data_IF_318418331400
#
_entry.id   IF_318418331400
#
_cell.length_a   1.000
_cell.length_b   1.000
_cell.length_c   1.000
_cell.angle_alpha   90.00
_cell.angle_beta   90.00
_cell.angle_gamma   90.00
#
_symmetry.space_group_name_H-M   'P 1'
#
loop_
_entity.id
_entity.type
_entity.pdbx_description
1 polymer ?
#
# COMPACT_ATOMS: atom_id res chain seq x y z
N UNK A 1 33.78 46.20 -11.35
CA UNK A 1 33.28 45.65 -10.44
C UNK A 1 32.63 46.71 -9.34
N UNK A 2 31.20 46.78 -9.43
CA UNK A 2 30.87 47.73 -8.02
C UNK A 2 30.43 46.43 -6.72
N UNK A 3 30.89 46.54 -5.71
CA UNK A 3 30.94 46.35 -4.38
C UNK A 3 29.31 46.10 -4.20
N UNK A 4 28.48 45.22 -4.26
CA UNK A 4 27.26 44.95 -3.92
C UNK A 4 26.82 45.37 -2.01
N UNK A 5 26.66 46.45 -1.91
CA UNK A 5 26.15 47.24 -0.42
C UNK A 5 25.49 46.23 -0.06
N UNK A 6 25.14 45.48 0.85
CA UNK A 6 24.38 44.49 1.69
C UNK A 6 23.50 45.28 2.55
N UNK A 7 22.14 45.54 1.71
CA UNK A 7 21.22 46.37 2.63
C UNK A 7 20.39 46.60 3.45
N UNK A 8 19.98 44.73 3.73
CA UNK A 8 19.23 44.59 4.98
C UNK A 8 19.18 43.11 5.52
N UNK A 9 19.72 43.19 6.53
CA UNK A 9 19.69 42.12 7.69
C UNK A 9 18.26 41.92 8.72
N UNK A 10 17.64 40.62 9.30
CA UNK A 10 16.77 40.14 9.57
C UNK A 10 17.04 39.39 11.06
N UNK A 11 17.59 39.63 12.21
CA UNK A 11 18.07 38.62 13.25
C UNK A 11 16.17 37.70 13.67
N UNK A 12 16.56 36.81 13.90
CA UNK A 12 15.38 36.04 14.19
C UNK A 12 15.92 34.85 15.45
N UNK A 13 15.83 34.79 16.81
CA UNK A 13 16.44 34.26 18.00
C UNK A 13 15.10 33.78 18.74
N UNK A 14 15.33 32.38 18.94
CA UNK A 14 14.50 31.54 20.04
C UNK A 14 14.95 31.96 21.54
N UNK A 15 14.08 32.38 22.41
CA UNK A 15 14.61 32.41 23.67
C UNK A 15 14.03 31.15 24.55
N UNK A 16 14.59 30.17 25.20
CA UNK A 16 14.56 29.09 25.47
C UNK A 16 13.60 28.71 26.13
N UNK A 17 11.86 29.06 26.04
CA UNK A 17 10.63 28.89 26.98
C UNK A 17 10.02 29.16 25.55
N UNK A 18 9.89 29.06 24.51
CA UNK A 18 8.90 29.41 23.30
C UNK A 18 7.95 30.62 23.10
N UNK A 19 8.67 31.49 23.71
CA UNK A 19 8.02 32.78 23.23
C UNK A 19 8.64 33.53 21.91
N UNK A 20 8.05 33.82 20.96
CA UNK A 20 8.34 34.65 19.92
C UNK A 20 9.11 35.93 20.21
N UNK A 21 10.49 36.22 19.68
CA UNK A 21 10.66 37.71 19.34
C UNK A 21 11.07 37.95 18.24
N UNK A 22 9.67 39.48 18.27
CA UNK A 22 9.15 39.69 16.79
C UNK A 22 10.56 40.54 15.82
N UNK A 23 11.06 40.20 14.76
CA UNK A 23 11.95 40.32 14.28
C UNK A 23 12.33 41.95 13.92
N UNK A 24 13.14 42.34 13.92
CA UNK A 24 13.19 44.05 13.39
C UNK A 24 14.25 44.33 12.48
N UNK A 25 13.95 44.71 11.91
CA UNK A 25 14.69 45.20 10.33
C UNK A 25 16.14 46.02 10.80
N UNK A 26 17.04 45.89 9.53
CA UNK A 26 17.98 46.69 10.11
C UNK A 26 18.55 47.16 8.73
N UNK A 27 19.13 48.06 8.69
CA UNK A 27 19.91 49.14 7.64
C UNK A 27 21.35 49.59 8.14
N UNK A 28 22.13 49.02 7.72
CA UNK A 28 23.95 49.11 8.21
C UNK A 28 24.52 48.30 8.77
N UNK A 29 26.00 48.35 8.91
CA UNK A 29 27.00 47.59 9.71
C UNK A 29 26.97 48.27 10.88
N UNK A 30 26.79 47.53 11.96
CA UNK A 30 27.00 48.05 13.28
C UNK A 30 26.70 47.16 14.33
N UNK A 31 26.85 46.80 15.72
CA UNK A 31 26.99 45.61 16.57
C UNK A 31 25.77 47.17 17.44
N UNK A 32 24.91 46.09 18.18
CA UNK A 32 24.51 46.41 19.18
C UNK A 32 23.97 45.78 20.62
N UNK A 33 24.04 46.18 21.17
CA UNK A 33 23.57 45.97 22.60
C UNK A 33 22.11 45.98 23.11
N UNK A 34 21.74 44.22 23.64
CA UNK A 34 20.77 44.29 23.38
C UNK A 34 20.32 44.27 25.01
N UNK A 35 19.49 45.56 25.37
CA UNK A 35 19.15 45.97 26.92
C UNK A 35 18.16 45.00 27.64
N UNK A 36 18.58 44.41 28.73
CA UNK A 36 17.51 43.22 29.13
C UNK A 36 17.47 41.90 29.73
N UNK A 37 18.91 41.64 29.10
CA UNK A 37 19.21 40.35 29.22
C UNK A 37 20.31 39.57 30.87
N UNK A 38 19.48 39.88 31.57
CA UNK A 38 19.61 39.44 33.27
C UNK A 38 20.76 38.47 33.01
N UNK A 39 22.11 39.02 33.44
CA UNK A 39 23.32 37.59 33.08
C UNK A 39 22.98 36.72 33.72
N UNK A 40 23.49 35.41 32.77
CA UNK A 40 23.38 34.39 33.20
C UNK A 40 24.30 33.57 31.83
N UNK A 41 25.44 32.63 32.54
CA UNK A 41 27.05 33.11 32.33
C UNK A 41 26.93 32.26 30.19
N UNK A 42 27.56 33.08 29.76
CA UNK A 42 28.42 32.72 28.31
C UNK A 42 27.16 31.87 27.16
N UNK A 43 26.16 32.48 27.05
CA UNK A 43 25.91 32.01 25.32
C UNK A 43 27.16 32.18 24.28
N UNK A 44 27.14 30.98 24.11
CA UNK A 44 28.25 30.79 22.66
C UNK A 44 27.35 31.84 21.74
N UNK A 45 27.10 32.82 20.93
CA UNK A 45 27.34 33.36 19.96
C UNK A 45 27.62 32.52 18.59
N UNK A 46 27.26 31.92 18.18
CA UNK A 46 28.25 31.71 16.85
C UNK A 46 27.45 32.50 15.42
N UNK A 47 28.60 32.92 15.17
CA UNK A 47 28.00 34.19 14.10
C UNK A 47 27.81 32.79 13.13
N UNK A 48 27.07 32.55 12.47
CA UNK A 48 27.28 31.35 11.49
C UNK A 48 26.75 32.13 10.20
N UNK A 49 27.47 31.94 9.33
CA UNK A 49 27.50 32.21 7.98
C UNK A 49 26.28 32.73 7.71
N UNK A 50 26.12 33.53 6.56
CA UNK A 50 25.21 34.40 5.79
C UNK A 50 23.66 33.37 6.02
N UNK A 51 22.80 33.75 7.01
CA UNK A 51 21.48 32.64 6.88
C UNK A 51 20.56 33.80 6.49
N UNK A 52 19.97 33.26 5.33
CA UNK A 52 18.91 33.87 4.42
C UNK A 52 17.52 34.13 5.86
N UNK A 53 16.29 34.31 5.21
CA UNK A 53 15.11 34.06 5.66
C UNK A 53 14.61 32.85 5.68
N UNK A 54 14.86 32.37 4.38
CA UNK A 54 14.67 30.93 3.77
C UNK A 54 15.45 30.42 4.72
N UNK A 55 16.36 29.86 4.94
CA UNK A 55 16.99 29.16 5.38
C UNK A 55 17.00 28.87 7.24
N UNK A 56 16.19 29.84 7.71
CA UNK A 56 15.55 29.95 8.76
C UNK A 56 14.64 29.75 9.19
N UNK A 57 13.57 29.85 8.11
CA UNK A 57 12.36 28.84 8.29
C UNK A 57 12.67 27.46 7.57
N UNK A 58 13.39 26.91 6.91
CA UNK A 58 13.92 25.59 6.18
C UNK A 58 14.50 25.00 7.73
N UNK A 59 15.08 25.37 8.66
CA UNK A 59 15.71 24.67 9.39
C UNK A 59 14.90 24.61 10.60
N UNK A 60 13.77 25.72 11.10
CA UNK A 60 12.78 25.81 11.59
C UNK A 60 12.08 24.63 11.49
N UNK A 61 11.41 24.29 10.21
CA UNK A 61 10.47 23.53 9.50
C UNK A 61 11.14 21.85 10.08
N UNK A 62 12.56 21.57 9.81
CA UNK A 62 13.31 20.15 9.52
C UNK A 62 13.41 20.28 11.43
N UNK A 63 13.28 21.65 12.41
CA UNK A 63 13.58 20.86 13.52
C UNK A 63 12.30 20.77 14.23
N UNK A 64 11.30 21.75 13.80
CA UNK A 64 9.98 21.63 14.42
C UNK A 64 9.30 20.28 15.07
N UNK A 65 10.08 20.17 16.46
CA UNK A 65 8.69 18.84 16.85
C UNK A 65 7.72 19.23 17.21
N UNK A 66 6.29 19.41 17.06
CA UNK A 66 4.85 19.31 17.61
C UNK A 66 4.94 19.93 18.90
N UNK A 67 3.64 20.16 19.57
CA UNK A 67 3.01 19.67 21.06
C UNK A 67 3.38 18.53 21.64
N UNK A 68 4.27 18.37 22.08
CA UNK A 68 4.33 17.30 23.31
C UNK A 68 5.52 16.35 22.56
N UNK A 69 6.45 16.74 21.88
CA UNK A 69 7.59 16.07 21.61
C UNK A 69 7.64 15.22 20.34
N UNK A 70 6.51 15.16 19.81
CA UNK A 70 5.94 14.18 18.65
C UNK A 70 5.99 15.48 17.62
N UNK A 71 6.90 15.06 16.61
CA UNK A 71 6.13 15.94 15.27
C UNK A 71 5.25 16.32 14.78
N UNK A 72 4.70 17.30 14.78
CA UNK A 72 3.67 17.67 14.20
C UNK A 72 4.16 17.76 12.58
N UNK A 73 3.45 16.31 11.98
CA UNK A 73 3.73 16.30 10.31
C UNK A 73 3.17 17.17 9.24
N UNK A 74 3.64 17.58 8.95
CA UNK A 74 3.62 18.72 7.70
C UNK A 74 2.72 17.34 6.65
N UNK A 75 1.54 17.75 6.89
CA UNK A 75 0.87 16.59 5.98
C UNK A 75 0.16 16.97 4.85
N UNK A 76 1.28 16.73 3.71
CA UNK A 76 0.93 17.12 2.47
C UNK A 76 0.22 15.54 1.24
N UNK A 77 -1.18 15.67 1.57
CA UNK A 77 -1.75 15.46 0.16
C UNK A 77 -1.60 14.72 -0.18
N UNK A 78 -2.08 13.16 -0.37
CA UNK A 78 -2.14 12.29 -1.66
C UNK A 78 -3.73 12.58 -1.73
N UNK A 79 -4.21 13.23 -1.40
CA UNK A 79 -6.18 13.10 -1.82
C UNK A 79 -6.80 14.17 -3.18
N UNK A 80 -5.99 14.33 -3.44
CA UNK A 80 -6.10 14.88 -4.84
C UNK A 80 -5.50 14.37 -6.08
N UNK A 81 -4.28 13.30 -6.26
CA UNK A 81 -3.90 12.25 -7.27
C UNK A 81 -5.18 11.44 -6.98
N UNK A 82 -6.10 11.91 -7.98
CA UNK A 82 -7.22 10.73 -8.67
C UNK A 82 -6.98 9.46 -9.18
N UNK A 83 -5.78 9.55 -9.46
CA UNK A 83 -5.47 8.17 -9.90
C UNK A 83 -5.00 7.50 -8.70
N UNK A 84 -5.54 6.59 -8.12
CA UNK A 84 -5.32 5.70 -7.31
C UNK A 84 -4.68 4.73 -7.36
N UNK A 85 -4.16 3.34 -6.91
CA UNK A 85 -3.34 2.54 -7.54
C UNK A 85 -3.86 1.88 -8.98
N UNK A 86 -2.67 2.08 -9.84
CA UNK A 86 -2.96 0.99 -10.94
C UNK A 86 -2.86 -0.51 -10.69
N UNK A 87 -3.21 -1.21 -11.49
CA UNK A 87 -3.35 -2.88 -10.70
C UNK A 87 -2.27 -3.34 -11.30
N UNK A 88 -1.10 -3.50 -11.33
CA UNK A 88 0.26 -3.79 -11.54
C UNK A 88 0.72 -3.19 -10.01
N UNK A 89 0.36 -2.15 -10.00
CA UNK A 89 1.01 -1.32 -8.14
C UNK A 89 -0.17 -2.37 -6.88
N UNK A 90 -1.35 -2.60 -7.28
CA UNK A 90 -2.13 -3.08 -6.65
C UNK A 90 -1.19 -4.80 -6.37
N UNK A 91 -0.90 -5.12 -7.98
CA UNK A 91 -0.42 -6.97 -7.73
C UNK A 91 1.04 -6.70 -7.06
N UNK A 92 1.64 -5.84 -7.19
CA UNK A 92 3.23 -5.34 -6.66
C UNK A 92 3.08 -5.49 -5.27
N UNK A 93 1.94 -4.35 -4.59
CA UNK A 93 1.98 -4.57 -3.14
C UNK A 93 1.36 -6.37 -2.30
N UNK A 94 0.83 -6.89 -3.22
CA UNK A 94 0.14 -8.16 -2.77
C UNK A 94 0.99 -9.46 -3.08
N UNK A 95 1.95 -8.53 -3.87
CA UNK A 95 3.60 -9.87 -4.00
C UNK A 95 4.52 -8.87 -2.84
N UNK A 96 4.33 -7.69 -2.01
CA UNK A 96 4.77 -7.74 -1.16
C UNK A 96 6.22 -7.19 -1.84
N UNK A 97 6.37 -6.31 -2.80
CA UNK A 97 7.05 -5.39 -3.92
C UNK A 97 6.71 -4.01 -3.64
N UNK A 98 6.43 -3.67 -2.56
CA UNK A 98 6.17 -2.52 -1.97
C UNK A 98 7.26 -1.24 -2.02
N UNK A 99 8.68 -1.39 -1.85
CA UNK A 99 9.77 -0.53 -1.67
C UNK A 99 9.66 -0.37 -3.42
N UNK A 100 9.04 -1.02 -4.50
CA UNK A 100 9.56 -0.94 -5.49
C UNK A 100 8.10 0.27 -6.19
N UNK A 101 6.76 0.09 -5.30
CA UNK A 101 5.99 0.66 -6.10
C UNK A 101 6.03 2.29 -4.71
N UNK A 102 6.76 2.44 -4.16
CA UNK A 102 7.25 3.07 -2.97
C UNK A 102 7.78 4.35 -4.33
N UNK A 103 9.05 3.45 -4.84
CA UNK A 103 9.80 4.52 -5.98
C UNK A 103 9.04 4.69 -7.12
N UNK A 104 8.41 3.98 -7.73
CA UNK A 104 7.46 4.10 -8.25
C UNK A 104 6.49 5.28 -8.81
N UNK A 105 5.52 5.39 -7.46
CA UNK A 105 5.17 6.50 -6.67
C UNK A 105 5.57 8.10 -6.81
N UNK A 106 6.70 7.60 -5.78
CA UNK A 106 7.51 8.71 -5.95
C UNK A 106 7.68 9.60 -7.02
N UNK A 107 7.78 9.30 -8.19
CA UNK A 107 8.58 9.63 -9.40
C UNK A 107 7.12 10.18 -10.45
N UNK A 108 6.30 9.02 -10.02
CA UNK A 108 4.54 9.33 -10.17
C UNK A 108 4.24 10.85 -10.13
N UNK A 109 4.48 11.18 -8.13
CA UNK A 109 3.36 12.41 -7.68
C UNK A 109 4.56 13.55 -7.46
N UNK A 110 5.65 12.81 -8.08
CA UNK A 110 6.86 14.05 -7.44
C UNK A 110 6.17 15.79 -8.11
N UNK A 111 5.90 15.78 -8.79
CA UNK A 111 4.92 17.54 -9.22
C UNK A 111 4.28 17.80 -8.69
N UNK A 112 2.92 16.83 -8.06
CA UNK A 112 1.78 17.23 -7.03
C UNK A 112 2.24 17.10 -5.49
N UNK A 113 2.94 16.40 -5.29
CA UNK A 113 3.60 15.94 -4.07
C UNK A 113 4.80 17.72 -3.84
N UNK A 114 5.54 18.39 -4.93
CA UNK A 114 6.10 19.61 -4.39
C UNK A 114 5.21 20.21 -4.62
N UNK A 115 3.78 20.79 -5.55
CA UNK A 115 2.76 21.61 -5.54
C UNK A 115 2.19 21.43 -4.27
N UNK A 116 2.20 20.72 -3.61
CA UNK A 116 1.47 20.80 -1.91
C UNK A 116 2.17 21.10 -1.19
N UNK A 117 3.93 20.92 -0.93
CA UNK A 117 5.28 21.68 -0.24
C UNK A 117 5.00 23.03 -0.33
N UNK A 118 4.79 23.57 -1.71
CA UNK A 118 4.75 24.98 -2.22
C UNK A 118 3.12 26.09 -1.35
N UNK A 119 2.43 25.24 -1.14
CA UNK A 119 1.20 25.30 -0.52
C UNK A 119 1.29 25.69 1.48
N UNK A 120 2.16 24.19 1.51
CA UNK A 120 2.30 24.43 2.61
C UNK A 120 3.75 24.88 3.44
N UNK A 121 4.11 25.32 2.51
CA UNK A 121 5.53 25.88 2.43
C UNK A 121 5.30 27.58 2.80
N UNK A 122 4.36 28.04 1.87
CA UNK A 122 3.18 29.50 1.97
C UNK A 122 2.73 29.59 3.48
N UNK A 123 2.02 28.66 3.88
CA UNK A 123 1.14 28.82 4.81
C UNK A 123 2.02 28.43 6.45
N UNK A 124 3.78 27.87 6.51
CA UNK A 124 4.72 27.69 7.62
C UNK A 124 5.14 29.27 7.65
N UNK A 125 5.45 29.74 6.41
CA UNK A 125 6.10 31.07 6.24
C UNK A 125 5.13 32.31 6.76
N UNK A 126 3.92 32.31 6.49
CA UNK A 126 2.53 33.12 6.71
C UNK A 126 2.54 33.14 7.87
N UNK A 127 2.45 31.80 8.83
CA UNK A 127 2.44 31.89 10.37
C UNK A 127 3.70 32.01 10.98
N UNK A 128 4.62 32.07 10.24
CA UNK A 128 6.09 32.83 11.22
C UNK A 128 5.69 34.29 10.88
N UNK A 129 5.04 34.78 10.06
CA UNK A 129 5.23 36.35 10.13
C UNK A 129 5.87 36.89 9.14
N UNK A 130 6.26 36.42 8.07
CA UNK A 130 7.21 35.88 6.51
C UNK A 130 6.23 36.68 5.46
N UNK A 131 6.41 37.25 4.61
CA UNK A 131 5.55 37.32 3.11
C UNK A 131 6.54 36.42 2.24
N UNK A 132 5.59 35.05 2.09
CA UNK A 132 6.00 34.69 0.86
C UNK A 132 6.22 35.17 -0.62
N UNK A 133 5.48 36.21 -0.84
CA UNK A 133 5.58 36.82 -1.86
C UNK A 133 6.93 37.43 -2.34
N UNK A 134 7.38 38.33 -1.16
CA UNK A 134 8.79 38.90 -0.90
C UNK A 134 9.98 37.97 -1.04
N UNK A 135 9.96 36.73 -0.74
CA UNK A 135 10.95 35.85 -0.74
C UNK A 135 11.51 35.85 -2.77
N UNK A 136 12.90 35.47 -2.73
CA UNK A 136 13.28 35.02 -3.63
C UNK A 136 12.91 33.33 -4.25
N UNK A 137 13.78 33.40 -5.19
CA UNK A 137 13.27 31.45 -5.54
C UNK A 137 13.99 30.68 -4.73
N UNK A 138 15.58 31.01 -4.37
CA UNK A 138 16.27 30.10 -3.69
C UNK A 138 15.71 29.81 -2.48
N UNK A 139 15.56 30.79 -1.57
CA UNK A 139 14.28 30.74 -0.46
C UNK A 139 13.29 30.61 -0.16
N UNK A 140 12.82 30.13 -1.25
CA UNK A 140 11.29 29.80 -1.19
C UNK A 140 11.94 27.96 -1.57
N UNK A 141 12.86 27.49 -2.40
CA UNK A 141 13.26 26.26 -2.99
C UNK A 141 13.32 25.78 -1.90
N UNK A 142 14.26 26.12 -0.56
CA UNK A 142 15.00 25.80 0.20
C UNK A 142 13.63 25.87 1.66
N UNK A 143 12.76 26.34 1.43
CA UNK A 143 11.80 26.30 2.56
C UNK A 143 10.57 24.87 2.04
N UNK A 144 10.43 25.00 0.71
CA UNK A 144 9.71 23.62 0.36
C UNK A 144 10.65 22.19 0.15
N UNK A 145 11.59 22.31 0.14
CA UNK A 145 12.49 21.22 0.47
C UNK A 145 12.90 20.51 1.71
N UNK A 146 12.93 21.30 2.51
CA UNK A 146 12.83 21.18 3.76
C UNK A 146 11.48 20.81 4.23
N UNK A 147 10.17 21.53 3.57
CA UNK A 147 8.48 20.80 3.90
C UNK A 147 8.75 19.43 2.95
N UNK A 148 9.60 19.47 1.99
CA UNK A 148 8.82 17.61 1.63
C UNK A 148 10.32 16.37 2.43
N UNK A 149 11.45 16.90 2.78
CA UNK A 149 12.49 15.90 3.51
C UNK A 149 11.75 15.83 5.50
N UNK A 150 10.51 16.53 5.59
CA UNK A 150 10.02 15.66 6.96
C UNK A 150 8.74 15.90 6.73
N UNK A 151 8.82 15.30 5.74
CA UNK A 151 7.12 14.18 5.00
C UNK A 151 7.56 13.01 5.49
N UNK A 152 6.53 12.34 6.22
CA UNK A 152 6.41 10.53 6.65
C UNK A 152 5.61 10.07 5.83
N UNK A 153 4.82 10.74 5.07
CA UNK A 153 3.29 10.20 4.53
C UNK A 153 3.70 8.80 3.73
N UNK A 154 3.09 7.71 4.29
CA UNK A 154 2.83 6.60 3.64
C UNK A 154 2.31 6.58 2.48
N UNK A 155 2.65 6.88 1.43
CA UNK A 155 1.40 7.07 0.14
C UNK A 155 1.19 6.08 -0.06
N UNK A 156 1.84 4.92 0.17
CA UNK A 156 1.20 3.72 -0.60
C UNK A 156 0.43 3.61 0.54
N UNK A 157 0.11 3.15 1.77
CA UNK A 157 -0.54 3.58 2.92
C UNK A 157 -1.95 4.15 3.02
N UNK A 158 -1.81 5.18 2.34
CA UNK A 158 -3.21 6.31 1.98
C UNK A 158 -3.61 5.65 0.62
N UNK A 159 -2.95 5.26 -0.26
CA UNK A 159 -3.62 4.69 -1.39
C UNK A 159 -4.38 3.77 -1.47
N UNK A 160 -3.43 2.99 -0.54
CA UNK A 160 -4.26 1.23 0.06
C UNK A 160 -5.62 1.54 0.45
N UNK A 161 -5.78 2.76 1.65
CA UNK A 161 -6.95 2.72 2.17
C UNK A 161 -8.27 3.56 1.20
N UNK A 162 -7.64 4.06 0.05
CA UNK A 162 -8.21 5.03 -0.87
C UNK A 162 -9.01 3.89 -1.84
N UNK A 163 -8.22 3.03 -1.81
CA UNK A 163 -8.72 2.12 -3.32
C UNK A 163 -9.83 1.23 -2.86
N UNK A 164 -10.99 1.42 -4.01
CA UNK A 164 -11.88 0.72 -3.77
C UNK A 164 -12.32 -0.74 -3.20
N UNK A 165 -13.34 -1.52 -2.78
CA UNK A 165 -12.69 -2.76 -2.90
C UNK A 165 -12.75 -3.65 -4.31
N UNK A 166 -11.80 -4.70 -4.46
CA UNK A 166 -11.29 -5.15 -5.44
C UNK A 166 -11.56 -6.50 -5.64
N UNK A 167 -12.26 -7.35 -6.52
CA UNK A 167 -12.21 -9.15 -6.82
C UNK A 167 -10.56 -9.07 -6.74
N UNK A 168 -10.19 -10.46 -6.21
CA UNK A 168 -9.20 -11.28 -5.77
C UNK A 168 -9.60 -12.15 -5.60
N UNK A 169 -8.14 -13.04 -6.07
CA UNK A 169 -7.94 -14.46 -6.02
C UNK A 169 -6.78 -14.80 -5.86
N UNK A 170 -7.04 -15.65 -4.99
CA UNK A 170 -5.80 -16.78 -4.29
C UNK A 170 -5.90 -18.07 -4.70
N UNK A 171 -4.99 -18.49 -5.46
CA UNK A 171 -4.83 -19.88 -5.72
C UNK A 171 -4.74 -20.76 -3.89
N UNK A 172 -5.41 -22.17 -4.39
CA UNK A 172 -5.04 -23.45 -3.43
C UNK A 172 -3.67 -23.69 -3.47
N UNK A 173 -2.89 -23.51 -4.29
CA UNK A 173 -1.32 -24.41 -4.83
C UNK A 173 -1.23 -24.77 -6.13
N UNK A 174 -1.10 -26.10 -6.21
CA UNK A 174 -0.75 -26.32 -7.43
C UNK A 174 -1.92 -26.48 -8.34
N UNK A 175 -1.35 -27.25 -9.80
CA UNK A 175 -2.48 -27.43 -10.45
C UNK A 175 -3.16 -28.93 -10.05
N UNK A 176 -4.49 -29.10 -10.58
CA UNK A 176 -5.24 -30.15 -9.73
C UNK A 176 -4.67 -30.97 -10.47
N UNK A 177 -3.84 -31.25 -11.98
CA UNK A 177 -3.50 -32.64 -12.06
C UNK A 177 -2.02 -32.96 -11.19
N UNK A 178 -1.24 -32.25 -11.23
CA UNK A 178 -0.16 -31.84 -9.94
C UNK A 178 -1.02 -32.26 -8.66
N UNK A 179 -1.75 -32.27 -8.04
CA UNK A 179 -2.24 -32.65 -7.01
C UNK A 179 -2.94 -34.06 -7.22
N UNK A 180 -3.28 -34.58 -8.03
CA UNK A 180 -3.83 -35.77 -8.53
C UNK A 180 -2.55 -36.51 -8.76
N UNK A 181 -1.50 -36.70 -9.55
CA UNK A 181 0.11 -37.20 -9.36
C UNK A 181 0.18 -37.31 -7.83
N UNK A 182 0.38 -36.05 -6.78
CA UNK A 182 1.03 -36.24 -5.29
C UNK A 182 -0.28 -37.37 -4.47
N UNK A 183 -1.39 -37.71 -5.36
CA UNK A 183 -2.27 -38.73 -4.30
C UNK A 183 -2.42 -40.30 -5.08
N UNK A 184 -1.56 -40.33 -6.72
CA UNK A 184 -1.77 -41.43 -7.15
C UNK A 184 -2.92 -41.52 -7.95
N UNK A 185 -3.91 -40.51 -8.17
CA UNK A 185 -4.85 -40.67 -9.33
C UNK A 185 -4.27 -40.15 -10.55
N UNK A 186 -4.83 -40.66 -11.56
CA UNK A 186 -4.57 -40.29 -12.45
C UNK A 186 -5.80 -40.39 -13.94
N UNK A 187 -5.53 -39.77 -14.92
CA UNK A 187 -6.11 -39.88 -16.19
C UNK A 187 -7.01 -38.91 -15.92
N UNK A 188 -7.12 -38.01 -15.32
CA UNK A 188 -7.68 -36.80 -15.34
C UNK A 188 -7.67 -35.54 -16.02
N UNK A 189 -6.70 -35.41 -16.64
CA UNK A 189 -5.68 -34.50 -17.52
C UNK A 189 -7.72 -34.22 -18.91
N UNK A 190 -7.90 -35.44 -19.54
CA UNK A 190 -8.40 -35.21 -21.10
C UNK A 190 -9.64 -35.85 -20.46
N UNK A 191 -10.79 -34.72 -21.13
CA UNK A 191 -12.69 -36.12 -21.07
C UNK A 191 -12.59 -36.74 -22.32
N UNK A 192 -13.01 -38.34 -21.72
CA UNK A 192 -12.66 -39.25 -22.49
C UNK A 192 -14.52 -39.65 -22.26
N UNK A 193 -15.05 -39.85 -23.17
CA UNK A 193 -16.12 -40.12 -23.18
C UNK A 193 -16.60 -41.70 -22.75
N UNK A 194 -15.46 -42.32 -23.24
CA UNK A 194 -15.75 -44.01 -22.68
C UNK A 194 -15.28 -44.12 -21.36
N UNK A 195 -14.63 -43.39 -20.60
CA UNK A 195 -14.34 -43.22 -18.88
C UNK A 195 -14.61 -42.08 -18.18
N UNK A 196 -16.20 -41.22 -18.80
CA UNK A 196 -16.65 -39.98 -18.21
C UNK A 196 -17.09 -39.85 -16.90
N UNK A 197 -17.79 -41.54 -16.28
CA UNK A 197 -18.05 -41.56 -15.16
C UNK A 197 -16.95 -41.50 -14.01
N UNK A 198 -15.90 -42.48 -14.61
CA UNK A 198 -14.78 -42.27 -13.42
C UNK A 198 -13.90 -40.93 -13.60
N UNK A 199 -13.73 -40.68 -14.61
CA UNK A 199 -12.67 -40.07 -14.39
C UNK A 199 -13.85 -38.25 -13.69
N UNK A 200 -15.19 -38.22 -13.74
CA UNK A 200 -15.71 -37.09 -12.97
C UNK A 200 -15.67 -37.64 -11.68
N UNK A 201 -15.39 -38.91 -11.02
CA UNK A 201 -15.22 -39.79 -9.86
C UNK A 201 -14.10 -39.46 -9.27
N UNK A 202 -13.13 -39.29 -10.04
CA UNK A 202 -11.41 -39.17 -9.65
C UNK A 202 -11.27 -37.33 -9.70
N UNK A 203 -11.79 -36.48 -10.72
CA UNK A 203 -11.77 -35.52 -10.42
C UNK A 203 -12.43 -34.91 -8.96
N UNK A 204 -13.88 -35.23 -8.66
CA UNK A 204 -14.23 -34.98 -7.58
C UNK A 204 -13.42 -35.22 -6.29
N UNK A 205 -13.00 -36.39 -6.56
CA UNK A 205 -11.74 -36.94 -5.64
C UNK A 205 -10.98 -35.89 -5.26
N UNK A 206 -10.17 -35.29 -5.91
CA UNK A 206 -9.01 -34.33 -6.05
C UNK A 206 -9.56 -33.13 -5.60
N UNK A 207 -10.78 -32.91 -5.98
CA UNK A 207 -11.35 -31.82 -5.61
C UNK A 207 -11.61 -31.71 -3.85
N UNK A 208 -12.14 -32.61 -3.53
CA UNK A 208 -12.55 -32.96 -2.37
C UNK A 208 -11.00 -33.16 -1.31
N UNK A 209 -9.85 -33.55 -1.82
CA UNK A 209 -8.76 -33.77 -1.31
C UNK A 209 -7.90 -32.39 -0.86
N UNK A 210 -7.87 -31.47 -2.06
CA UNK A 210 -7.84 -29.93 -2.04
C UNK A 210 -8.33 -29.31 -0.50
N UNK A 211 -9.94 -29.34 -0.96
CA UNK A 211 -10.45 -28.02 0.33
C UNK A 211 -10.38 -28.86 1.18
N UNK A 212 -10.25 -30.69 1.47
CA UNK A 212 -9.61 -30.89 2.82
C UNK A 212 -8.61 -30.40 3.12
N UNK A 213 -7.47 -30.69 2.94
CA UNK A 213 -5.96 -29.99 2.71
C UNK A 213 -6.09 -28.22 3.45
N UNK A 214 -6.96 -27.55 2.77
CA UNK A 214 -7.87 -25.84 3.09
C UNK A 214 -8.88 -26.14 4.11
N UNK A 215 -9.23 -27.37 4.87
CA UNK A 215 -9.62 -27.24 6.41
C UNK A 215 -11.01 -27.58 6.04
N UNK A 216 -11.84 -27.55 4.95
CA UNK A 216 -13.28 -28.03 4.57
C UNK A 216 -13.41 -29.31 4.78
N UNK A 217 -14.70 -29.06 5.34
CA UNK A 217 -15.44 -30.69 6.03
C UNK A 217 -15.59 -31.44 4.39
N UNK A 218 -14.64 -32.73 4.06
CA UNK A 218 -14.92 -33.56 2.80
C UNK A 218 -16.00 -33.97 2.25
N UNK A 219 -16.77 -34.33 3.72
CA UNK A 219 -18.31 -35.47 3.76
C UNK A 219 -19.18 -34.33 4.09
N UNK A 220 -19.13 -33.01 4.27
CA UNK A 220 -20.56 -31.97 4.59
C UNK A 220 -20.91 -31.57 3.40
N UNK A 221 -22.38 -32.45 3.58
CA UNK A 221 -23.37 -31.95 1.68
C UNK A 221 -22.65 -30.71 1.00
N UNK A 222 -22.62 -29.53 1.32
CA UNK A 222 -22.21 -28.69 0.38
C UNK A 222 -20.86 -28.55 -0.22
N UNK A 223 -19.83 -28.67 0.75
CA UNK A 223 -18.74 -29.12 0.10
C UNK A 223 -18.52 -30.44 -1.21
N UNK A 224 -19.51 -31.37 -0.70
CA UNK A 224 -19.66 -32.63 -1.94
C UNK A 224 -20.13 -31.76 -3.18
N UNK A 225 -21.37 -31.12 -2.63
CA UNK A 225 -22.31 -30.72 -3.89
C UNK A 225 -21.14 -29.56 -4.82
N UNK A 226 -20.55 -28.49 -4.51
CA UNK A 226 -19.79 -27.51 -4.74
C UNK A 226 -18.53 -28.66 -5.95
N UNK A 227 -17.88 -29.75 -5.13
CA UNK A 227 -16.78 -30.16 -5.99
C UNK A 227 -17.51 -31.26 -6.90
N UNK A 228 -19.14 -31.28 -7.01
CA UNK A 228 -19.63 -32.24 -8.18
C UNK A 228 -20.05 -31.01 -8.97
N UNK A 229 -20.39 -29.94 -8.59
CA UNK A 229 -20.33 -28.74 -9.63
C UNK A 229 -19.62 -28.78 -10.44
N UNK A 230 -18.20 -28.00 -9.72
CA UNK A 230 -17.22 -28.14 -10.53
C UNK A 230 -16.53 -28.93 -11.14
N UNK A 231 -16.93 -30.53 -11.12
CA UNK A 231 -16.68 -31.56 -12.40
C UNK A 231 -17.96 -31.52 -13.30
N UNK A 232 -19.15 -30.96 -13.20
CA UNK A 232 -20.15 -31.37 -13.93
C UNK A 232 -20.10 -30.32 -15.03
N UNK A 233 -20.22 -29.18 -14.54
CA UNK A 233 -20.12 -27.68 -15.27
C UNK A 233 -18.22 -27.29 -15.82
N UNK A 234 -17.26 -27.93 -15.15
CA UNK A 234 -16.23 -27.84 -15.49
C UNK A 234 -15.80 -27.81 -17.26
N UNK A 235 -14.42 -27.36 -17.26
CA UNK A 235 -14.36 -27.13 -18.69
C UNK A 235 -13.43 -29.07 -19.19
N UNK A 236 -13.50 -29.37 -20.07
CA UNK A 236 -12.88 -30.63 -20.81
C UNK A 236 -11.34 -31.02 -20.39
N UNK A 237 -10.55 -29.92 -20.60
CA UNK A 237 -9.21 -29.76 -20.57
C UNK A 237 -8.95 -29.87 -19.45
N UNK A 238 -8.15 -30.27 -18.21
CA UNK A 238 -8.15 -30.46 -16.62
C UNK A 238 -6.44 -30.17 -16.38
N UNK A 239 -5.34 -29.81 -17.32
CA UNK A 239 -4.16 -30.03 -17.53
C UNK A 239 -3.52 -29.08 -17.03
N UNK A 240 -3.58 -27.48 -17.36
CA UNK A 240 -3.41 -26.62 -16.25
C UNK A 240 -4.13 -26.09 -15.60
N UNK A 241 -5.06 -26.80 -14.81
CA UNK A 241 -6.42 -26.18 -14.12
C UNK A 241 -5.65 -26.40 -12.66
N UNK A 242 -6.18 -24.59 -12.03
CA UNK A 242 -5.57 -24.32 -10.52
C UNK A 242 -6.78 -24.24 -9.57
N UNK A 243 -7.28 -24.53 -8.44
CA UNK A 243 -8.34 -24.17 -7.56
C UNK A 243 -8.14 -22.92 -7.00
N UNK A 244 -8.58 -21.62 -7.65
CA UNK A 244 -8.34 -20.39 -6.43
C UNK A 244 -9.88 -20.13 -5.89
N UNK A 245 -9.34 -19.21 -4.70
CA UNK A 245 -10.16 -18.46 -3.74
C UNK A 245 -10.89 -16.72 -4.25
N UNK A 246 -11.93 -17.00 -5.07
CA UNK A 246 -12.38 -15.31 -5.38
C UNK A 246 -13.14 -14.86 -4.08
N UNK A 247 -12.98 -13.36 -3.52
CA UNK A 247 -13.37 -12.79 -3.12
C UNK A 247 -13.63 -11.14 -3.28
N UNK A 248 -14.38 -10.45 -2.78
CA UNK A 248 -14.59 -8.62 -2.72
C UNK A 248 -13.61 -8.61 -1.28
N UNK A 249 -12.61 -7.59 -1.60
CA UNK A 249 -12.22 -6.85 -0.14
C UNK A 249 -11.68 -5.92 -0.72
N UNK A 250 -10.78 -5.24 0.65
CA UNK A 250 -9.89 -4.46 0.25
C UNK A 250 -8.31 -4.82 0.49
N UNK A 251 -7.64 -3.48 -0.68
CA UNK A 251 -6.27 -3.82 -0.74
C UNK A 251 -5.33 -4.40 0.53
N UNK A 252 -6.04 -3.80 1.50
CA UNK A 252 -5.04 -3.53 2.82
C UNK A 252 -5.58 -5.19 3.59
N UNK A 253 -6.72 -5.67 3.59
CA UNK A 253 -7.27 -7.28 3.72
C UNK A 253 -6.34 -8.09 2.82
N UNK A 254 -6.08 -8.01 1.84
CA UNK A 254 -5.62 -8.92 1.01
C UNK A 254 -4.19 -9.07 0.82
N UNK A 255 -3.44 -8.08 1.19
CA UNK A 255 -2.08 -8.41 0.92
C UNK A 255 -0.98 -8.62 2.23
N UNK A 256 -0.04 -9.51 1.99
CA UNK A 256 1.10 -9.86 2.85
C UNK A 256 1.81 -8.79 3.54
N UNK A 257 1.45 -9.09 5.03
CA UNK A 257 2.24 -8.03 6.23
C UNK A 257 3.89 -7.97 5.27
N UNK A 258 3.94 -6.71 5.20
CA UNK A 258 5.42 -6.12 5.25
C UNK A 258 5.73 -5.46 6.09
N UNK A 259 7.18 -5.37 6.71
CA UNK A 259 8.06 -4.30 7.40
C UNK A 259 8.54 -3.36 6.97
N UNK A 260 8.52 -2.12 7.80
CA UNK A 260 9.14 -1.07 7.45
C UNK A 260 9.95 -0.74 6.01
N UNK A 261 10.54 -1.64 5.82
CA UNK A 261 11.58 -1.70 4.65
C UNK A 261 11.00 -2.47 3.60
N UNK A 262 9.74 -3.03 3.63
CA UNK A 262 9.29 -3.60 2.33
C UNK A 262 9.30 -5.33 2.32
N UNK A 263 10.12 -5.94 3.67
CA UNK A 263 10.44 -6.99 3.32
C UNK A 263 9.13 -8.06 4.08
N UNK A 264 8.57 -8.66 3.30
CA UNK A 264 7.69 -9.80 3.13
C UNK A 264 7.65 -10.81 4.33
N UNK A 265 6.55 -10.97 5.27
CA UNK A 265 6.89 -12.41 6.10
C UNK A 265 6.54 -13.13 5.46
N UNK A 266 7.61 -14.46 5.84
CA UNK A 266 7.73 -15.75 4.74
C UNK A 266 6.99 -16.81 4.90
N UNK A 267 5.92 -16.36 6.17
CA UNK A 267 4.76 -17.31 6.89
C UNK A 267 3.48 -16.97 5.92
N UNK A 268 3.80 -15.54 5.98
CA UNK A 268 2.56 -15.00 4.68
C UNK A 268 1.84 -14.40 4.94
N UNK A 269 0.09 -14.76 4.90
CA UNK A 269 -1.31 -14.43 5.58
C UNK A 269 -2.04 -15.81 5.61
N UNK A 270 -2.55 -16.05 6.64
CA UNK A 270 -3.70 -17.02 6.62
C UNK A 270 -5.37 -16.19 6.26
N UNK A 271 -5.88 -16.86 5.75
CA UNK A 271 -7.69 -16.35 5.69
C UNK A 271 -8.55 -17.47 5.94
N UNK A 272 -9.31 -17.41 6.56
CA UNK A 272 -10.69 -18.00 7.10
C UNK A 272 -11.66 -17.44 6.30
N UNK A 273 -12.43 -18.05 5.76
CA UNK A 273 -13.84 -17.50 4.84
C UNK A 273 -14.87 -18.69 5.25
N UNK A 274 -15.90 -17.59 5.43
CA UNK A 274 -17.54 -18.78 5.60
C UNK A 274 -18.14 -18.20 4.26
N UNK A 275 -18.89 -18.88 3.66
CA UNK A 275 -19.82 -18.92 2.57
C UNK A 275 -18.78 -18.68 1.25
N UNK A 276 -17.72 -18.67 1.11
CA UNK A 276 -16.62 -18.16 -0.17
C UNK A 276 -16.91 -18.95 -1.50
N UNK A 277 -16.53 -18.32 -2.20
CA UNK A 277 -16.54 -18.88 -3.82
C UNK A 277 -15.16 -19.39 -4.13
N UNK A 278 -15.12 -20.49 -4.68
CA UNK A 278 -13.85 -21.21 -4.99
C UNK A 278 -14.04 -21.94 -6.84
N UNK A 279 -13.30 -21.08 -7.58
CA UNK A 279 -13.24 -21.22 -9.09
C UNK A 279 -11.77 -22.16 -9.27
N UNK A 280 -12.55 -22.97 -10.19
CA UNK A 280 -11.55 -23.72 -11.29
C UNK A 280 -11.04 -22.17 -12.41
N UNK A 281 -9.79 -22.22 -12.33
CA UNK A 281 -9.14 -21.17 -13.37
C UNK A 281 -8.17 -22.43 -13.92
N UNK A 282 -8.46 -21.54 -15.73
CA UNK A 282 -7.21 -21.80 -16.59
C UNK A 282 -6.52 -20.39 -16.59
N UNK A 283 -5.38 -20.17 -16.51
CA UNK A 283 -4.48 -19.63 -16.77
C UNK A 283 -4.37 -18.97 -17.94
N UNK A 284 -4.14 -20.26 -19.23
CA UNK A 284 -4.36 -19.85 -20.57
C UNK A 284 -5.63 -19.61 -21.34
N UNK A 285 -6.18 -20.05 -21.13
CA UNK A 285 -7.69 -20.17 -22.12
C UNK A 285 -9.06 -19.75 -21.06
N UNK A 286 -8.97 -19.53 -19.92
CA UNK A 286 -9.92 -19.01 -19.23
C UNK A 286 -11.41 -19.46 -19.41
N UNK A 287 -11.11 -20.92 -19.31
CA UNK A 287 -12.69 -21.35 -18.86
C UNK A 287 -12.58 -21.53 -17.25
N UNK A 288 -13.85 -20.76 -16.99
CA UNK A 288 -14.10 -20.76 -15.03
C UNK A 288 -15.42 -21.13 -14.76
N UNK A 289 -15.55 -21.98 -14.00
CA UNK A 289 -16.55 -22.42 -13.33
C UNK A 289 -16.41 -21.75 -11.65
N UNK A 290 -17.31 -21.83 -10.75
CA UNK A 290 -17.63 -21.41 -9.65
C UNK A 290 -18.45 -22.43 -8.74
N UNK A 291 -18.14 -22.39 -7.40
CA UNK A 291 -19.29 -23.35 -6.42
C UNK A 291 -19.07 -22.38 -5.35
N UNK A 292 -19.65 -22.40 -3.82
CA UNK A 292 -19.89 -21.96 -3.07
C UNK A 292 -19.61 -23.00 -1.73
N UNK A 293 -18.35 -22.71 -0.86
CA UNK A 293 -17.86 -23.86 -0.11
C UNK A 293 -18.44 -23.15 1.49
N UNK A 294 -18.72 -23.60 1.87
CA UNK A 294 -19.37 -23.21 3.51
C UNK A 294 -18.20 -22.54 4.59
N UNK A 295 -16.76 -23.61 4.43
CA UNK A 295 -16.05 -22.96 5.18
C UNK A 295 -14.63 -23.45 4.73
N UNK A 296 -13.48 -22.28 4.24
CA UNK A 296 -12.06 -22.74 3.90
C UNK A 296 -11.24 -21.97 4.79
N UNK A 297 -9.89 -22.76 4.69
CA UNK A 297 -8.74 -21.84 4.76
C UNK A 297 -7.83 -21.69 3.71
N UNK A 298 -6.94 -20.60 3.46
CA UNK A 298 -5.80 -20.39 1.92
C UNK A 298 -4.69 -19.40 2.84
N UNK A 299 -3.93 -19.35 2.43
CA UNK A 299 -2.46 -18.55 2.68
C UNK A 299 -2.19 -18.26 1.49
N UNK A 300 -1.87 -16.94 1.39
CA UNK A 300 -1.26 -16.45 0.45
C UNK A 300 0.47 -15.86 1.15
N UNK A 301 1.21 -16.46 0.00
CA UNK A 301 2.80 -16.03 0.31
C UNK A 301 3.43 -15.55 -0.72
N UNK A 302 4.34 -14.85 -0.58
CA UNK A 302 5.47 -14.01 -1.71
C UNK A 302 5.39 -14.96 -3.15
N UNK A 303 5.22 -16.86 -2.63
CA UNK A 303 5.47 -17.71 -4.01
C UNK A 303 4.16 -17.99 -4.39
N UNK A 304 2.73 -17.95 -3.43
CA UNK A 304 1.35 -17.81 -3.98
C UNK A 304 0.60 -16.87 -3.41
N UNK A 305 0.69 -15.92 -3.96
CA UNK A 305 0.50 -14.24 -3.71
C UNK A 305 -0.88 -13.88 -4.20
N UNK A 306 -1.68 -13.29 -3.79
CA UNK A 306 -3.08 -13.04 -3.90
C UNK A 306 -2.95 -11.75 -5.38
N UNK A 307 -4.29 -12.40 -5.88
CA UNK A 307 -3.40 -11.23 -7.65
C UNK A 307 -5.57 -10.37 -7.46
N UNK A 308 -5.26 -9.33 -8.16
CA UNK A 308 -6.28 -8.64 -8.09
C UNK A 308 -6.75 -9.18 -9.84
N UNK A 309 -8.13 -9.49 -9.66
CA UNK A 309 -8.64 -10.14 -10.98
C UNK A 309 -9.67 -9.09 -11.94
N UNK A 310 -9.12 -8.38 -12.49
CA UNK A 310 -10.18 -7.43 -13.52
C UNK A 310 -9.82 -7.60 -14.88
N UNK A 311 -11.25 -7.19 -15.54
CA UNK A 311 -11.57 -7.91 -16.67
C UNK A 311 -10.32 -7.33 -18.10
N UNK A 312 -9.38 -6.63 -17.79
CA UNK A 312 -8.69 -6.35 -18.74
C UNK A 312 -7.32 -7.18 -18.45
N UNK A 313 -7.27 -8.11 -17.52
CA UNK A 313 -5.83 -9.11 -17.25
C UNK A 313 -6.18 -9.92 -18.23
N UNK A 314 -5.26 -10.94 -18.93
CA UNK A 314 -4.99 -12.25 -19.52
C UNK A 314 -5.61 -13.26 -18.28
N UNK A 315 -6.60 -14.32 -18.91
CA UNK A 315 -7.19 -15.36 -17.89
C UNK A 315 -8.06 -14.53 -16.46
N UNK A 316 -8.44 -13.65 -16.74
CA UNK A 316 -9.58 -12.51 -15.97
C UNK A 316 -10.92 -13.68 -15.84
N UNK A 317 -11.53 -14.04 -14.97
CA UNK A 317 -11.96 -14.57 -14.65
C UNK A 317 -14.01 -13.72 -14.63
N UNK A 318 -13.59 -12.29 -14.40
CA UNK A 318 -14.56 -11.57 -14.43
C UNK A 318 -14.55 -10.95 -15.56
N UNK A 319 -14.06 -10.96 -16.25
CA UNK A 319 -14.26 -10.65 -18.12
C UNK A 319 -14.80 -11.66 -18.34
N UNK A 320 -14.84 -13.41 -17.94
CA UNK A 320 -15.24 -14.37 -18.47
C UNK A 320 -16.72 -14.80 -17.76
N UNK A 321 -16.86 -14.50 -16.74
CA UNK A 321 -18.36 -14.87 -16.50
C UNK A 321 -19.15 -14.17 -16.58
N UNK A 322 -18.83 -12.61 -16.76
CA UNK A 322 -19.93 -11.41 -17.26
C UNK A 322 -20.65 -11.01 -15.69
N UNK A 323 -20.11 -12.09 -14.19
CA UNK A 323 -20.59 -11.73 -12.95
C UNK A 323 -20.79 -10.46 -13.02
N UNK A 324 -21.15 -9.47 -12.59
CA UNK A 324 -21.01 -7.89 -11.46
C UNK A 324 -20.57 -8.41 -10.29
N UNK A 325 -19.10 -8.08 -10.00
CA UNK A 325 -18.41 -8.42 -8.68
C UNK A 325 -19.00 -8.87 -7.49
N UNK A 326 -20.33 -7.80 -7.09
CA UNK A 326 -21.29 -7.52 -6.10
C UNK A 326 -21.47 -8.77 -5.18
N UNK A 327 -21.69 -9.77 -6.07
CA UNK A 327 -21.92 -11.02 -4.96
C UNK A 327 -20.81 -12.31 -4.14
N UNK A 328 -19.68 -12.02 -4.62
CA UNK A 328 -18.65 -12.41 -4.00
C UNK A 328 -17.91 -12.01 -2.65
N UNK A 329 -18.57 -11.48 -1.78
CA UNK A 329 -18.48 -11.46 0.10
C UNK A 329 -18.89 -12.48 0.66
N UNK A 330 -17.95 -13.08 1.20
CA UNK A 330 -18.01 -13.91 2.36
C UNK A 330 -19.05 -13.93 3.25
N UNK A 331 -19.44 -14.48 3.60
CA UNK A 331 -20.75 -14.35 5.16
C UNK A 331 -19.74 -13.56 6.21
N UNK A 332 -18.59 -14.57 6.20
CA UNK A 332 -17.48 -14.11 7.33
C UNK A 332 -16.30 -14.41 6.95
N UNK A 333 -15.29 -13.42 7.00
CA UNK A 333 -13.91 -13.36 6.27
C UNK A 333 -13.20 -13.05 8.04
N UNK A 334 -12.23 -13.95 8.22
CA UNK A 334 -11.06 -13.22 9.21
C UNK A 334 -9.62 -13.73 8.45
N UNK A 335 -8.70 -12.85 8.91
CA UNK A 335 -7.27 -12.88 8.04
C UNK A 335 -6.31 -12.71 9.53
N UNK A 336 -5.55 -13.86 9.53
CA UNK A 336 -4.28 -13.56 11.15
C UNK A 336 -3.90 -12.35 10.65
N UNK A 337 -3.74 -12.15 11.94
CA UNK A 337 -2.73 -10.44 12.27
C UNK A 337 -1.28 -11.45 12.51
N UNK A 338 -0.63 -10.99 12.20
CA UNK A 338 1.08 -10.99 12.20
C UNK A 338 0.77 -11.35 13.88
N UNK A 339 2.19 -12.92 14.09
CA UNK A 339 1.80 -13.30 15.54
C UNK A 339 2.09 -12.41 16.40
N UNK A 340 1.05 -12.58 17.24
CA UNK A 340 0.89 -12.11 18.53
C UNK A 340 2.07 -12.25 19.46
N UNK A 341 2.78 -11.39 19.32
CA UNK A 341 3.56 -10.67 20.44
C UNK A 341 4.26 -9.31 19.92
N UNK A 342 3.98 -8.61 21.68
CA UNK A 342 4.09 -7.92 22.02
C UNK A 342 5.04 -6.02 21.35
#
# INVERSE_FOLDING_TARGET
MPESTLTRYKNVGLVGNGGWIAPKEHQGASAQVIDGIVAAPAYPFNVLEYETVGDAIARTVRTYTGKDGVKETVNTFYSDAVDGLTTDQMDAILRGEVADVREEMKERLAKAHRAAAEQEAEDITRKLGADWRSMDDDDRNEIVEAVMEVDRHDAVGILTHMTEKQLFRLPLGKTIVEQAAGTGITGIEFFDEANADAQAAARRQVLLGIFAEHGADPEHPETVEAARRLVEDGPKDWSELTVDVAWNGTLHEARIPSDEFGRTNPDGREFEFVGVTVIIHDPYDGETVDAVLPTLKARATDRNPVTVDTPDKPGSWSAQSGRQHRGLTPDEFRASAPGGTY
#
